data_IF_575366672283
#
_entry.id   IF_575366672283
#
_cell.length_a   1.000
_cell.length_b   1.000
_cell.length_c   1.000
_cell.angle_alpha   90.00
_cell.angle_beta   90.00
_cell.angle_gamma   90.00
#
_symmetry.space_group_name_H-M   'P 1'
#
loop_
_entity.id
_entity.type
_entity.pdbx_description
1 polymer ?
#
# COMPACT_ATOMS: atom_id res chain seq x y z
N UNK A 1 14.44 -19.83 -1.88
CA UNK A 1 14.78 -18.18 -2.25
C UNK A 1 13.35 -17.79 -2.62
N UNK A 2 13.09 -17.34 -2.05
CA UNK A 2 11.77 -16.82 -2.80
C UNK A 2 12.20 -15.65 -4.03
N UNK A 3 11.67 -15.82 -5.46
CA UNK A 3 11.85 -15.36 -6.56
C UNK A 3 11.47 -14.04 -6.23
N UNK A 4 12.13 -12.89 -6.89
CA UNK A 4 11.83 -11.58 -7.11
C UNK A 4 10.49 -11.63 -8.19
N UNK A 5 10.34 -12.27 -9.15
CA UNK A 5 9.13 -12.85 -9.47
C UNK A 5 7.91 -13.14 -8.44
N UNK A 6 7.87 -14.08 -7.62
CA UNK A 6 7.25 -14.15 -6.31
C UNK A 6 6.17 -13.43 -5.96
N UNK A 7 6.94 -12.42 -5.83
CA UNK A 7 6.64 -10.96 -5.26
C UNK A 7 5.86 -10.23 -5.91
N UNK A 8 6.59 -9.82 -7.09
CA UNK A 8 5.63 -9.34 -8.31
C UNK A 8 4.16 -9.48 -8.54
N UNK A 9 4.98 -11.22 -8.83
CA UNK A 9 3.32 -12.10 -8.91
C UNK A 9 2.26 -11.82 -7.81
N UNK A 10 2.67 -12.17 -6.87
CA UNK A 10 1.55 -12.10 -5.56
C UNK A 10 1.22 -10.86 -5.66
N UNK A 11 1.74 -10.03 -5.60
CA UNK A 11 1.26 -8.31 -5.49
C UNK A 11 0.21 -8.24 -6.93
N UNK A 12 0.47 -8.27 -8.03
CA UNK A 12 0.12 -8.81 -9.20
C UNK A 12 -1.46 -9.32 -8.66
N UNK A 13 -1.71 -10.40 -8.87
CA UNK A 13 -2.61 -11.27 -8.89
C UNK A 13 -3.66 -10.89 -7.17
N UNK A 14 -3.39 -10.24 -6.09
CA UNK A 14 -3.64 -9.25 -4.91
C UNK A 14 -4.52 -8.09 -5.73
N UNK A 15 -3.99 -7.63 -6.46
CA UNK A 15 -4.59 -6.33 -6.97
C UNK A 15 -5.11 -6.63 -8.34
N UNK A 16 -5.01 -7.69 -9.00
CA UNK A 16 -6.28 -8.20 -9.61
C UNK A 16 -7.64 -8.32 -9.10
N UNK A 17 -7.66 -8.94 -8.02
CA UNK A 17 -8.53 -9.19 -7.32
C UNK A 17 -9.70 -8.22 -7.21
N UNK A 18 -9.75 -6.58 -7.42
CA UNK A 18 -10.40 -5.57 -7.32
C UNK A 18 -10.81 -5.69 -8.24
N UNK A 19 -10.17 -5.56 -9.63
CA UNK A 19 -10.86 -5.58 -11.07
C UNK A 19 -12.27 -5.65 -11.22
N UNK A 20 -12.58 -6.40 -10.22
CA UNK A 20 -14.12 -6.73 -10.27
C UNK A 20 -15.26 -5.67 -10.03
N UNK A 21 -14.62 -4.68 -9.41
CA UNK A 21 -15.28 -3.11 -9.49
C UNK A 21 -15.48 -2.25 -10.52
N UNK A 22 -15.01 -2.80 -11.92
CA UNK A 22 -15.26 -2.32 -12.97
C UNK A 22 -16.88 -3.20 -13.27
N UNK A 23 -17.30 -3.96 -12.47
CA UNK A 23 -18.52 -4.42 -12.83
C UNK A 23 -19.84 -3.89 -11.81
N UNK A 24 -19.33 -3.61 -10.50
CA UNK A 24 -20.01 -2.87 -10.14
C UNK A 24 -20.64 -1.09 -10.34
N UNK A 25 -22.27 -1.06 -10.34
CA UNK A 25 -22.48 0.11 -10.87
C UNK A 25 -21.96 1.27 -9.92
N UNK A 26 -21.06 2.28 -10.15
CA UNK A 26 -20.88 3.51 -9.47
C UNK A 26 -19.44 3.49 -9.23
N UNK A 27 -18.32 3.02 -10.15
CA UNK A 27 -17.18 2.57 -10.02
C UNK A 27 -16.57 3.37 -11.41
N UNK A 28 -15.44 4.72 -11.41
CA UNK A 28 -15.45 4.02 -12.39
C UNK A 28 -13.91 3.77 -12.97
N UNK A 29 -13.15 3.75 -14.10
CA UNK A 29 -12.32 2.92 -14.22
C UNK A 29 -11.12 3.50 -14.17
N UNK A 30 -10.96 4.78 -13.76
CA UNK A 30 -10.26 5.71 -12.91
C UNK A 30 -10.02 5.15 -11.47
N UNK A 31 -11.25 5.28 -10.69
CA UNK A 31 -11.20 4.52 -9.08
C UNK A 31 -10.69 2.91 -9.48
N UNK A 32 -11.16 2.54 -10.03
CA UNK A 32 -10.74 1.09 -10.19
C UNK A 32 -8.87 0.82 -10.55
N UNK A 33 -8.36 1.66 -11.71
CA UNK A 33 -6.97 1.85 -11.60
C UNK A 33 -6.25 1.94 -10.51
N UNK A 34 -6.82 3.23 -9.44
CA UNK A 34 -6.46 3.67 -8.35
C UNK A 34 -6.51 2.45 -6.97
N UNK A 35 -7.85 1.57 -7.65
CA UNK A 35 -7.43 0.50 -6.46
C UNK A 35 -6.65 0.09 -6.87
N UNK A 36 -6.36 -0.64 -7.88
CA UNK A 36 -5.31 -2.10 -8.49
C UNK A 36 -4.08 -1.34 -8.20
N UNK A 37 -3.17 -0.48 -8.18
CA UNK A 37 -2.23 0.12 -7.96
C UNK A 37 -2.26 0.44 -6.45
N UNK A 38 -3.07 0.94 -5.85
CA UNK A 38 -2.62 0.64 -4.71
C UNK A 38 -2.62 -0.74 -3.70
N UNK A 39 -3.40 -1.10 -4.34
CA UNK A 39 -3.91 -2.91 -3.63
C UNK A 39 -2.38 -3.59 -4.04
N UNK A 40 -1.89 -3.53 -5.48
CA UNK A 40 -0.66 -4.07 -5.89
C UNK A 40 0.39 -3.76 -5.07
N UNK A 41 1.01 -2.39 -4.52
CA UNK A 41 1.92 -1.60 -4.15
C UNK A 41 1.78 -2.63 -2.28
N UNK A 42 0.58 -2.54 -1.79
CA UNK A 42 0.18 -2.84 -0.79
C UNK A 42 0.41 -4.14 -0.15
N UNK A 43 0.42 -5.08 -1.84
CA UNK A 43 0.54 -6.74 -1.45
C UNK A 43 2.17 -7.05 -1.85
N UNK A 44 2.79 -6.00 -2.32
CA UNK A 44 4.27 -6.09 -2.78
C UNK A 44 5.11 -5.94 -1.42
N UNK A 45 4.38 -4.51 -0.76
CA UNK A 45 5.10 -4.33 0.75
C UNK A 45 4.74 -5.55 1.81
N UNK A 46 3.63 -6.30 1.71
CA UNK A 46 3.45 -7.51 2.45
C UNK A 46 3.99 -8.79 2.34
N UNK A 47 4.75 -8.82 1.02
CA UNK A 47 5.71 -9.75 0.64
C UNK A 47 6.62 -9.82 1.08
N UNK A 48 6.85 -7.83 1.04
CA UNK A 48 8.54 -7.45 1.72
C UNK A 48 8.52 -8.02 3.15
N UNK A 49 7.33 -7.78 3.87
CA UNK A 49 7.56 -7.54 5.19
C UNK A 49 7.57 -9.04 5.66
N UNK A 50 6.63 -9.69 5.15
CA UNK A 50 6.89 -11.29 5.66
C UNK A 50 8.31 -11.77 5.13
N UNK A 51 8.83 -11.57 4.45
CA UNK A 51 10.51 -11.98 3.64
C UNK A 51 11.61 -11.30 4.98
N UNK A 52 11.34 -9.93 5.01
CA UNK A 52 11.96 -9.63 6.00
C UNK A 52 11.65 -10.18 7.62
N UNK A 53 10.92 -10.40 8.06
CA UNK A 53 10.43 -10.68 9.65
C UNK A 53 10.34 -12.31 9.23
N UNK A 54 9.86 -13.00 8.67
CA UNK A 54 9.99 -14.60 8.82
C UNK A 54 8.60 -14.86 9.30
N UNK A 55 7.59 -13.89 9.58
CA UNK A 55 6.45 -14.13 10.29
C UNK A 55 5.24 -13.33 9.65
N UNK A 56 3.87 -14.46 9.49
CA UNK A 56 2.81 -13.19 9.13
C UNK A 56 2.36 -12.36 9.89
N UNK A 57 2.45 -12.15 11.13
CA UNK A 57 1.72 -10.94 12.29
C UNK A 57 2.02 -9.71 11.32
N UNK A 58 3.15 -9.85 11.05
CA UNK A 58 3.45 -8.57 10.23
C UNK A 58 3.22 -7.76 9.07
N UNK A 59 2.84 -8.39 7.83
CA UNK A 59 1.83 -8.07 7.27
C UNK A 59 -0.04 -8.03 7.26
N UNK A 60 0.01 -8.81 8.21
CA UNK A 60 -1.62 -8.87 9.03
C UNK A 60 -1.70 -7.49 9.29
N UNK A 61 -1.16 -6.74 10.50
CA UNK A 61 -0.86 -5.91 11.25
C UNK A 61 -0.73 -4.93 10.01
N UNK A 62 0.11 -4.55 9.04
CA UNK A 62 0.21 -3.93 7.89
C UNK A 62 -1.04 -3.30 7.52
N UNK A 63 -1.76 -4.80 6.73
CA UNK A 63 -3.03 -4.85 6.08
C UNK A 63 -4.17 -4.27 6.69
N UNK A 64 -4.59 -4.24 8.25
CA UNK A 64 -5.48 -4.46 9.06
C UNK A 64 -5.45 -2.91 8.94
N UNK A 65 -3.67 -2.09 9.47
CA UNK A 65 -4.09 -0.63 9.69
C UNK A 65 -4.39 0.21 8.65
N UNK A 66 -3.62 -0.74 7.61
CA UNK A 66 -3.73 0.48 5.80
C UNK A 66 -5.42 0.47 5.42
N UNK A 67 -6.23 -0.77 5.76
CA UNK A 67 -7.67 -1.29 5.20
C UNK A 67 -8.19 0.16 6.40
N UNK A 68 -8.03 0.22 7.40
CA UNK A 68 -8.41 1.10 8.66
C UNK A 68 -8.48 2.28 8.43
N UNK A 69 -7.37 2.62 7.84
CA UNK A 69 -6.98 4.50 6.89
C UNK A 69 -7.13 4.27 5.98
N UNK A 70 -7.45 3.59 4.76
CA UNK A 70 -7.74 3.63 3.33
C UNK A 70 -7.03 4.60 2.81
N UNK A 71 -7.63 5.12 1.68
CA UNK A 71 -7.04 6.31 0.63
C UNK A 71 -7.14 7.57 1.58
N UNK A 72 -6.75 8.60 1.23
CA UNK A 72 -7.15 10.22 1.44
C UNK A 72 -8.20 9.91 0.96
N UNK A 73 -9.42 10.88 1.33
CA UNK A 73 -10.80 11.76 0.97
C UNK A 73 -10.10 12.66 0.21
N UNK A 74 -9.33 12.25 -1.07
CA UNK A 74 -9.15 13.50 -2.01
C UNK A 74 -9.75 15.03 -2.43
N UNK A 75 -11.32 14.56 -1.99
CA UNK A 75 -12.27 15.78 -2.61
C UNK A 75 -12.78 16.33 -1.29
N UNK A 76 -12.32 15.80 0.12
CA UNK A 76 -12.63 16.26 1.36
C UNK A 76 -11.64 16.93 2.30
N UNK A 77 -10.59 16.21 2.02
CA UNK A 77 -9.53 16.89 2.43
C UNK A 77 -9.32 18.66 2.53
N UNK A 78 -9.61 19.14 1.40
CA UNK A 78 -8.73 19.91 1.13
C UNK A 78 -10.28 21.18 1.51
N UNK A 79 -11.13 20.54 2.09
CA UNK A 79 -12.41 21.79 2.36
C UNK A 79 -12.80 21.51 4.28
N UNK A 80 -11.34 20.76 4.41
CA UNK A 80 -11.66 20.92 6.25
C UNK A 80 -11.38 21.97 6.24
N UNK A 81 -11.50 22.42 8.15
CA UNK A 81 -11.30 23.44 8.36
C UNK A 81 -9.05 23.66 8.61
N UNK A 82 -8.50 22.20 8.97
CA UNK A 82 -7.40 21.66 9.48
C UNK A 82 -6.81 21.24 8.47
N UNK A 83 -7.43 21.46 6.72
CA UNK A 83 -6.55 21.33 5.48
C UNK A 83 -5.19 20.95 5.34
N UNK A 84 -4.46 22.08 5.70
CA UNK A 84 -2.86 22.27 5.61
C UNK A 84 -2.51 21.09 6.48
N UNK A 85 -3.15 21.09 7.87
CA UNK A 85 -2.57 20.43 9.11
C UNK A 85 -2.46 18.66 8.51
N UNK A 86 -3.73 18.33 8.19
CA UNK A 86 -4.22 16.79 7.53
C UNK A 86 -3.23 16.45 6.06
N UNK A 87 -3.39 17.47 5.24
CA UNK A 87 -2.30 17.12 3.97
C UNK A 87 -0.25 17.16 4.50
N UNK A 88 -0.48 17.89 5.87
CA UNK A 88 1.43 17.81 6.19
C UNK A 88 1.40 16.53 6.29
N UNK A 89 0.27 16.52 7.35
CA UNK A 89 0.57 14.59 8.13
C UNK A 89 0.35 13.67 7.06
N UNK A 90 -0.44 13.95 6.21
CA UNK A 90 0.11 12.56 4.57
C UNK A 90 1.50 12.98 4.34
N UNK A 91 1.78 13.99 3.97
CA UNK A 91 2.95 13.99 3.29
C UNK A 91 4.31 13.23 4.05
N UNK A 92 4.05 14.01 5.34
CA UNK A 92 5.10 13.50 6.36
C UNK A 92 5.12 11.98 6.55
N UNK A 93 3.81 11.58 6.76
CA UNK A 93 3.84 9.60 6.82
C UNK A 93 4.16 9.39 5.61
N UNK A 94 3.99 9.83 4.51
CA UNK A 94 4.11 9.10 3.22
C UNK A 94 5.61 9.35 3.18
N UNK A 95 6.23 10.23 3.00
CA UNK A 95 7.85 10.81 3.44
C UNK A 95 8.41 9.99 4.35
N UNK A 96 7.60 9.68 5.53
CA UNK A 96 8.71 8.82 6.84
C UNK A 96 8.62 7.58 6.49
N UNK A 97 7.00 7.01 5.35
CA UNK A 97 7.13 5.62 5.53
C UNK A 97 8.40 5.22 4.42
N UNK A 98 8.96 5.56 3.28
CA UNK A 98 8.91 5.63 2.40
C UNK A 98 10.89 5.97 2.31
N UNK A 99 10.60 6.58 3.28
CA UNK A 99 12.35 7.01 3.78
C UNK A 99 13.19 5.33 5.12
N UNK A 100 11.84 5.39 5.89
CA UNK A 100 11.83 4.26 6.42
C UNK A 100 12.52 2.64 5.74
N UNK A 101 11.43 2.41 4.62
CA UNK A 101 11.55 1.34 3.95
C UNK A 101 12.57 1.05 3.37
N UNK A 102 13.10 2.61 2.28
CA UNK A 102 14.36 2.31 1.73
C UNK A 102 15.28 2.17 2.76
N UNK A 103 15.51 2.97 4.07
CA UNK A 103 16.52 2.87 4.65
C UNK A 103 16.71 1.36 5.17
N UNK A 104 15.53 0.73 5.67
CA UNK A 104 15.63 -0.52 6.18
C UNK A 104 16.09 -1.72 4.98
N UNK A 105 15.68 -1.04 3.46
CA UNK A 105 16.14 -2.12 2.61
C UNK A 105 17.39 -2.25 1.84
N UNK A 106 18.27 -0.36 2.29
CA UNK A 106 19.40 -0.60 2.21
C UNK A 106 20.40 -0.91 3.34
N UNK A 107 20.24 -0.48 5.01
CA UNK A 107 20.93 -1.07 5.54
C UNK A 107 21.28 -2.29 6.13
N UNK A 108 20.09 -3.27 5.87
CA UNK A 108 19.72 -4.26 6.54
C UNK A 108 19.35 -5.14 4.76
N UNK A 109 20.64 -5.28 4.09
CA UNK A 109 20.14 -6.38 2.76
C UNK A 109 20.62 -7.78 3.51
N UNK A 110 18.77 -7.98 3.72
CA UNK A 110 18.43 -9.70 3.74
C UNK A 110 18.86 -9.83 2.45
N UNK A 111 20.09 -10.62 1.74
CA UNK A 111 19.94 -10.89 0.71
C UNK A 111 18.80 -12.06 0.28
N UNK A 112 17.62 -11.97 -0.96
CA UNK A 112 17.14 -12.76 -0.99
C UNK A 112 17.44 -14.21 -0.88
#
# INVERSE_FOLDING_TARGET
MPDVGSVFASAFVFGLAHVHHLFDAGYSWVAVAVQFTYTSLFGAYSSYLFLRTGHLIAPLLAHSFCNSQGLPAFGRVPRHPHARTLSAAFVVGLGSFILLVTLDAIYRPAWF
#
